data_IF_296436100166
#
_entry.id   IF_296436100166
#
_cell.length_a   1.000
_cell.length_b   1.000
_cell.length_c   1.000
_cell.angle_alpha   90.00
_cell.angle_beta   90.00
_cell.angle_gamma   90.00
#
_symmetry.space_group_name_H-M   'P 1'
#
loop_
_entity.id
_entity.type
_entity.pdbx_description
1 polymer ?
#
# COMPACT_ATOMS: atom_id res chain seq x y z
N UNK A 1 8.68 8.61 2.84
CA UNK A 1 9.37 6.58 3.38
C UNK A 1 8.48 5.84 3.86
N UNK A 2 8.60 4.72 4.12
CA UNK A 2 8.26 3.86 4.82
C UNK A 2 7.85 3.81 6.21
N UNK A 3 6.83 4.26 6.38
CA UNK A 3 5.88 4.42 7.73
C UNK A 3 4.85 3.31 8.64
N UNK A 4 4.93 2.56 9.25
CA UNK A 4 4.47 1.52 9.64
C UNK A 4 3.50 2.14 10.49
N UNK A 5 2.05 2.30 10.83
CA UNK A 5 1.31 3.43 11.82
C UNK A 5 1.46 2.17 13.34
N UNK A 6 1.41 3.29 14.08
CA UNK A 6 1.64 2.55 15.53
C UNK A 6 0.36 1.55 15.66
N UNK A 7 0.31 0.79 16.84
CA UNK A 7 -0.20 0.02 17.35
C UNK A 7 -1.78 0.83 17.72
N UNK A 8 -2.89 0.87 17.52
CA UNK A 8 -3.92 1.37 17.82
C UNK A 8 -4.36 3.06 17.33
N UNK A 9 -3.22 3.83 16.02
CA UNK A 9 -3.02 4.49 15.39
C UNK A 9 -4.70 4.60 14.61
N UNK A 10 -5.03 3.82 13.96
CA UNK A 10 -6.06 3.72 13.10
C UNK A 10 -7.16 3.40 13.84
N UNK A 11 -7.22 2.53 14.67
CA UNK A 11 -8.63 2.40 15.63
C UNK A 11 -8.86 3.84 16.29
N UNK A 12 -8.02 4.23 17.07
CA UNK A 12 -8.53 5.58 17.39
C UNK A 12 -8.88 6.64 16.32
N UNK A 13 -8.38 6.86 14.84
CA UNK A 13 -9.01 7.74 14.33
C UNK A 13 -10.54 7.17 13.60
N UNK A 14 -10.73 6.04 14.13
CA UNK A 14 -12.13 5.48 13.43
C UNK A 14 -12.86 6.06 14.75
N UNK A 15 -12.47 5.68 15.97
CA UNK A 15 -13.14 6.49 17.28
C UNK A 15 -13.58 8.05 16.92
N UNK A 16 -12.72 8.49 16.99
CA UNK A 16 -12.94 9.75 16.59
C UNK A 16 -13.45 10.27 15.21
N UNK A 17 -13.90 9.32 14.08
CA UNK A 17 -14.45 9.85 13.38
C UNK A 17 -16.11 9.70 13.12
N UNK A 18 -15.90 8.30 14.33
CA UNK A 18 -17.28 7.45 14.33
C UNK A 18 -17.86 8.67 15.41
N UNK A 19 -17.23 9.36 17.00
CA UNK A 19 -17.88 10.30 17.93
C UNK A 19 -18.53 11.70 16.54
N UNK A 20 -17.87 11.96 15.78
CA UNK A 20 -17.89 13.34 15.26
C UNK A 20 -18.78 13.14 13.81
N UNK A 21 -19.30 12.35 13.56
CA UNK A 21 -19.93 11.88 12.32
C UNK A 21 -19.02 11.96 10.97
N UNK A 22 -18.04 12.08 11.35
CA UNK A 22 -16.78 11.84 10.07
C UNK A 22 -16.38 10.84 8.97
N UNK A 23 -16.09 10.80 8.24
CA UNK A 23 -15.92 9.52 7.26
C UNK A 23 -14.40 9.62 7.03
N UNK A 24 -14.02 8.26 7.70
CA UNK A 24 -12.52 7.86 7.37
C UNK A 24 -12.01 7.37 6.12
N UNK A 25 -11.15 8.09 5.75
CA UNK A 25 -10.97 8.13 4.29
C UNK A 25 -8.98 7.74 4.21
N UNK A 26 -9.41 6.45 3.31
CA UNK A 26 -7.86 5.92 3.07
C UNK A 26 -7.18 5.87 2.11
N UNK A 27 -5.86 6.51 1.94
CA UNK A 27 -5.40 6.36 0.29
C UNK A 27 -4.67 5.22 0.52
N UNK A 28 -5.42 3.92 -0.35
CA UNK A 28 -4.54 2.70 -0.44
C UNK A 28 -4.04 2.23 -1.99
N UNK A 29 -3.68 3.91 -2.55
CA UNK A 29 -2.95 3.73 -3.78
C UNK A 29 -1.38 3.24 -3.64
N UNK A 30 -0.92 2.87 -2.75
CA UNK A 30 0.11 2.01 -2.53
C UNK A 30 0.55 1.25 -1.15
N UNK A 31 -0.69 0.88 -0.59
CA UNK A 31 -0.61 -0.26 0.37
C UNK A 31 -1.79 -0.74 0.30
N UNK A 32 -2.70 -0.73 -0.83
CA UNK A 32 -3.19 -1.94 -1.31
C UNK A 32 -2.94 -3.23 -2.28
N UNK A 33 -3.89 -3.94 -2.59
CA UNK A 33 -3.24 -4.51 -3.82
C UNK A 33 -2.67 -5.25 -3.55
N UNK A 34 -2.57 -5.79 -2.16
CA UNK A 34 -1.13 -7.18 -1.73
C UNK A 34 0.11 -6.80 -1.57
N UNK A 35 0.16 -5.70 -1.92
CA UNK A 35 1.23 -4.88 -1.36
C UNK A 35 2.01 -5.05 0.28
N UNK A 36 0.83 -5.11 1.28
CA UNK A 36 1.33 -5.18 2.78
C UNK A 36 1.05 -6.58 2.94
N UNK A 37 0.97 -7.56 2.39
CA UNK A 37 0.79 -9.01 2.54
C UNK A 37 -0.75 -9.11 2.88
N UNK A 38 -1.71 -8.35 2.95
CA UNK A 38 -3.40 -8.13 2.58
C UNK A 38 -4.09 -7.84 1.45
N UNK A 39 -5.02 -8.05 1.31
CA UNK A 39 -5.70 -7.04 -0.03
C UNK A 39 -5.59 -5.90 0.17
N UNK A 40 -5.50 -5.43 1.25
CA UNK A 40 -5.63 -3.54 1.44
C UNK A 40 -4.96 -3.22 2.71
N UNK A 41 -3.97 -2.56 3.04
CA UNK A 41 -3.29 -2.27 4.28
C UNK A 41 -3.89 -2.10 5.49
N UNK A 42 -5.31 -1.50 5.45
CA UNK A 42 -6.56 -1.16 6.68
C UNK A 42 -6.87 -2.44 7.74
N UNK A 43 -6.46 -3.93 6.73
CA UNK A 43 -6.84 -5.08 7.27
C UNK A 43 -5.82 -5.53 8.36
N UNK A 44 -5.09 -5.01 8.16
CA UNK A 44 -3.69 -5.70 9.72
C UNK A 44 -4.35 -4.99 10.44
N UNK A 45 -4.80 -3.78 10.78
CA UNK A 45 -5.93 -2.92 12.05
C UNK A 45 -7.05 -3.19 12.71
N UNK A 46 -7.67 -4.16 11.41
CA UNK A 46 -9.06 -4.63 12.10
C UNK A 46 -10.23 -3.28 11.55
N UNK A 47 -9.75 -2.25 10.89
CA UNK A 47 -10.58 -1.10 10.90
C UNK A 47 -10.96 -1.30 9.71
N UNK A 48 -12.15 -1.04 9.22
CA UNK A 48 -12.91 -0.84 8.17
C UNK A 48 -13.23 0.98 7.77
N UNK A 49 -12.34 1.75 6.44
CA UNK A 49 -12.99 2.84 6.42
C UNK A 49 -14.08 3.09 5.15
N UNK A 50 -14.76 4.48 5.81
CA UNK A 50 -16.15 4.44 4.97
C UNK A 50 -15.66 4.68 3.59
N UNK A 51 -14.65 5.20 2.76
CA UNK A 51 -13.86 5.47 1.59
C UNK A 51 -12.52 5.14 1.24
N UNK A 52 -12.28 4.68 0.46
CA UNK A 52 -10.40 4.32 0.17
C UNK A 52 -9.88 4.48 -1.65
N UNK A 53 -9.26 5.08 -1.67
CA UNK A 53 -8.48 5.06 -3.39
C UNK A 53 -7.89 4.20 -3.43
N UNK A 54 -8.09 3.32 -4.76
CA UNK A 54 -7.08 2.95 -5.09
C UNK A 54 -6.45 2.86 -6.36
N UNK A 55 -5.29 2.47 -6.68
CA UNK A 55 -4.16 2.63 -8.04
C UNK A 55 -3.52 1.42 -8.56
N UNK A 56 -2.40 2.47 -8.82
CA UNK A 56 -0.84 1.39 -9.03
C UNK A 56 -1.09 -0.04 -9.27
N UNK A 57 -1.43 -0.56 -8.39
CA UNK A 57 -0.83 -2.47 -8.41
C UNK A 57 -2.20 -3.10 -9.13
N UNK A 58 -3.51 -2.26 -9.01
CA UNK A 58 -4.56 -2.45 -9.62
C UNK A 58 -5.23 -2.98 -10.72
N UNK A 59 -4.03 -2.21 -11.99
CA UNK A 59 -4.16 -2.82 -13.11
C UNK A 59 -2.88 -3.39 -14.05
N UNK A 60 -1.98 -4.10 -13.09
CA UNK A 60 -1.19 -4.66 -13.40
C UNK A 60 0.19 -4.12 -14.02
N UNK A 61 -0.01 -2.56 -14.64
CA UNK A 61 0.73 -1.54 -15.04
C UNK A 61 -0.52 -1.14 -16.14
N UNK A 62 -1.64 -1.29 -16.37
CA UNK A 62 -2.62 -0.48 -17.02
C UNK A 62 -3.06 0.74 -16.12
N UNK A 63 -3.39 1.87 -16.54
CA UNK A 63 -3.67 2.97 -15.93
C UNK A 63 -4.88 2.91 -15.49
N UNK A 64 -5.20 2.81 -14.19
CA UNK A 64 -6.61 3.03 -13.17
C UNK A 64 -6.72 3.19 -12.23
N UNK A 65 -7.89 4.08 -11.77
CA UNK A 65 -7.91 4.78 -10.46
C UNK A 65 -9.35 4.01 -9.99
N UNK A 66 -9.20 3.58 -8.59
CA UNK A 66 -11.02 3.56 -8.04
C UNK A 66 -11.00 3.89 -7.02
N UNK A 67 -12.39 3.93 -6.88
CA UNK A 67 -12.63 4.91 -5.56
C UNK A 67 -13.80 3.83 -4.86
N UNK A 68 -13.40 3.46 -3.29
CA UNK A 68 -14.69 2.46 -2.82
C UNK A 68 -15.34 2.87 -1.32
N UNK A 69 -16.31 3.09 -1.86
CA UNK A 69 -17.01 3.46 -0.67
C UNK A 69 -18.21 2.91 -0.10
N UNK A 70 -18.59 3.21 1.20
CA UNK A 70 -19.94 2.16 1.82
C UNK A 70 -20.87 3.34 2.90
N UNK A 71 -21.94 2.53 3.04
CA UNK A 71 -22.84 3.13 4.27
C UNK A 71 -23.24 4.59 3.54
N UNK A 72 -23.06 5.77 4.19
CA UNK A 72 -23.48 6.38 3.98
C UNK A 72 -22.48 7.36 2.90
N UNK A 73 -21.11 7.34 2.67
CA UNK A 73 -20.41 7.70 1.58
C UNK A 73 -20.73 7.56 0.06
N UNK A 74 -21.43 6.30 0.23
CA UNK A 74 -21.30 5.69 -1.18
C UNK A 74 -22.49 6.17 -1.67
N UNK A 75 -23.59 7.21 -0.90
CA UNK A 75 -24.78 8.20 -1.67
C UNK A 75 -24.69 9.10 -1.97
N UNK A 76 -23.34 9.49 -1.76
CA UNK A 76 -22.66 10.61 -1.92
C UNK A 76 -22.71 10.92 -3.76
N UNK A 77 -21.91 10.35 -4.09
CA UNK A 77 -22.22 10.52 -5.75
C UNK A 77 -23.48 9.87 -6.23
N UNK A 78 -23.46 11.17 -7.31
CA UNK A 78 -24.90 10.82 -7.68
C UNK A 78 -24.65 11.45 -8.95
N UNK A 79 -25.61 11.54 -9.98
CA UNK A 79 -25.26 11.67 -11.60
C UNK A 79 -24.67 13.22 -12.00
N UNK A 80 -23.68 13.29 -12.75
CA UNK A 80 -23.26 15.01 -12.60
C UNK A 80 -22.45 15.43 -11.34
N UNK A 81 -22.36 14.74 -10.07
CA UNK A 81 -21.37 14.86 -9.53
C UNK A 81 -19.70 14.26 -9.50
N UNK A 82 -19.66 13.58 -10.22
CA UNK A 82 -17.80 12.99 -10.71
C UNK A 82 -18.14 13.01 -11.75
N UNK A 83 -16.73 13.14 -12.74
CA UNK A 83 -16.74 12.64 -14.34
C UNK A 83 -14.79 12.30 -14.60
N UNK A 84 -15.21 11.71 -15.32
CA UNK A 84 -13.94 11.51 -15.66
C UNK A 84 -13.79 10.73 -16.87
N UNK A 85 -12.93 11.20 -17.87
CA UNK A 85 -12.79 10.81 -19.63
C UNK A 85 -12.52 9.23 -19.70
N UNK A 86 -11.55 8.87 -19.21
CA UNK A 86 -10.98 7.74 -19.52
C UNK A 86 -11.36 6.90 -18.28
N UNK A 87 -12.25 7.30 -17.40
CA UNK A 87 -12.27 6.03 -15.84
C UNK A 87 -13.81 5.37 -16.57
N UNK A 88 -12.75 4.10 -16.15
CA UNK A 88 -14.10 2.39 -16.49
C UNK A 88 -13.54 2.27 -18.08
N UNK A 89 -12.51 2.40 -18.83
CA UNK A 89 -12.63 1.77 -19.97
C UNK A 89 -12.40 0.43 -19.64
N UNK A 90 -13.10 -0.09 -21.37
CA UNK A 90 -12.97 -1.64 -20.65
C UNK A 90 -12.05 -2.24 -20.71
N UNK A 91 -10.54 -1.82 -21.41
CA UNK A 91 -9.51 -2.28 -21.05
C UNK A 91 -8.67 -2.29 -19.80
N UNK A 92 -9.03 -1.12 -19.38
CA UNK A 92 -8.37 -1.00 -17.98
C UNK A 92 -9.16 -1.46 -16.90
N UNK A 93 -10.34 -2.21 -17.04
CA UNK A 93 -11.57 -3.10 -16.12
C UNK A 93 -10.64 -4.22 -16.08
N UNK A 94 -10.85 -4.80 -17.78
CA UNK A 94 -10.37 -5.86 -17.85
C UNK A 94 -9.04 -6.39 -17.33
N UNK A 95 -8.44 -5.42 -17.37
CA UNK A 95 -6.66 -5.60 -16.37
C UNK A 95 -6.55 -5.53 -15.03
N UNK A 96 -7.56 -4.52 -14.85
CA UNK A 96 -7.95 -5.05 -13.37
C UNK A 96 -8.36 -6.24 -12.80
N UNK A 97 -9.56 -6.41 -13.36
CA UNK A 97 -10.26 -8.04 -13.05
C UNK A 97 -9.01 -8.76 -13.04
N UNK A 98 -8.49 -8.94 -14.06
CA UNK A 98 -7.68 -10.31 -14.57
C UNK A 98 -6.04 -10.09 -13.11
N UNK A 99 -6.03 -8.52 -13.16
CA UNK A 99 -4.96 -8.35 -11.70
C UNK A 99 -5.74 -9.09 -10.84
N UNK A 100 -6.88 -8.93 -9.91
CA UNK A 100 -7.44 -9.26 -9.18
C UNK A 100 -7.53 -11.04 -9.11
N UNK A 101 -8.14 -11.73 -10.15
CA UNK A 101 -8.13 -13.17 -10.19
C UNK A 101 -6.62 -13.63 -10.30
N UNK A 102 -5.92 -12.81 -10.31
CA UNK A 102 -4.80 -13.47 -10.31
C UNK A 102 -4.12 -13.58 -8.50
N UNK A 103 -4.22 -12.38 -7.89
CA UNK A 103 -4.09 -12.19 -6.47
C UNK A 103 -4.52 -13.28 -5.82
N UNK A 104 -5.58 -13.84 -6.27
CA UNK A 104 -6.76 -14.68 -5.58
C UNK A 104 -6.21 -16.55 -5.71
N UNK A 105 -6.13 -16.36 -7.05
CA UNK A 105 -6.11 -17.54 -7.22
C UNK A 105 -4.33 -18.53 -7.17
N UNK A 106 -3.00 -17.01 -7.16
CA UNK A 106 -2.09 -17.71 -6.66
C UNK A 106 -1.79 -17.16 -5.33
N UNK A 107 -2.30 -16.47 -4.43
CA UNK A 107 -1.82 -16.34 -2.91
C UNK A 107 -1.17 -15.28 -2.83
N UNK A 108 -0.98 -14.26 -3.92
CA UNK A 108 -0.19 -13.21 -3.82
C UNK A 108 0.40 -12.96 -2.68
N UNK A 109 -0.97 -12.26 -1.87
CA UNK A 109 -0.81 -12.25 -0.51
C UNK A 109 -0.38 -12.45 0.38
N UNK A 110 -0.69 -13.57 0.48
CA UNK A 110 0.42 -14.69 1.77
C UNK A 110 1.52 -14.55 0.95
N UNK A 111 2.32 -14.87 -0.49
CA UNK A 111 3.92 -14.67 -0.54
C UNK A 111 4.54 -13.39 -0.47
N UNK A 112 3.59 -12.23 -0.62
CA UNK A 112 3.84 -11.06 -0.36
C UNK A 112 4.50 -11.26 1.36
N UNK A 113 3.84 -11.48 2.23
CA UNK A 113 3.94 -11.54 3.82
C UNK A 113 5.15 -12.34 3.72
N UNK A 114 4.95 -13.84 3.22
CA UNK A 114 6.41 -14.62 3.78
C UNK A 114 7.39 -13.78 3.18
N UNK A 115 7.57 -13.80 1.53
CA UNK A 115 8.74 -13.10 0.97
C UNK A 115 9.42 -12.06 2.08
N UNK A 116 8.02 -10.59 2.01
CA UNK A 116 8.88 -9.91 3.05
C UNK A 116 9.58 -10.42 4.47
N UNK A 117 8.68 -10.90 4.89
CA UNK A 117 9.46 -11.49 6.18
C UNK A 117 10.60 -11.71 5.96
N UNK A 118 11.14 -12.65 5.00
CA UNK A 118 12.34 -12.96 4.83
C UNK A 118 13.33 -11.47 4.38
N UNK A 119 12.84 -11.11 3.71
CA UNK A 119 13.67 -10.20 3.32
C UNK A 119 14.31 -9.11 4.56
N UNK A 120 12.68 -8.83 5.09
CA UNK A 120 13.31 -8.08 6.60
C UNK A 120 14.38 -8.79 7.22
N UNK A 121 13.89 -9.90 7.71
CA UNK A 121 14.90 -10.91 8.33
C UNK A 121 16.42 -10.96 8.33
N UNK A 122 16.66 -10.94 6.87
CA UNK A 122 18.02 -11.06 5.94
C UNK A 122 18.28 -9.48 6.64
N UNK A 123 17.72 -8.79 5.92
CA UNK A 123 18.27 -7.10 6.38
C UNK A 123 18.49 -7.24 7.79
N UNK A 124 17.70 -7.02 8.53
CA UNK A 124 18.61 -7.08 9.77
C UNK A 124 19.32 -7.69 10.87
N UNK A 125 19.37 -9.18 9.82
CA UNK A 125 20.47 -10.08 10.39
C UNK A 125 22.16 -9.37 9.99
N UNK A 126 21.47 -8.97 8.23
CA UNK A 126 23.19 -8.72 7.66
C UNK A 126 23.40 -7.14 8.46
N UNK A 127 22.57 -6.06 8.42
CA UNK A 127 22.62 -4.92 8.87
C UNK A 127 22.77 -4.51 10.30
N UNK A 128 23.19 -5.44 10.95
CA UNK A 128 22.58 -5.69 12.48
C UNK A 128 24.28 -4.92 12.75
N UNK A 129 25.27 -4.42 12.51
CA UNK A 129 26.47 -3.92 12.53
C UNK A 129 26.93 -2.86 11.43
N UNK A 130 26.28 -2.99 11.06
CA UNK A 130 26.62 -1.91 9.81
C UNK A 130 26.06 -0.34 10.10
N UNK A 131 26.95 1.01 10.43
CA UNK A 131 27.22 1.82 11.14
C UNK A 131 26.32 2.95 10.25
N UNK A 132 25.36 3.16 11.02
CA UNK A 132 24.38 4.29 10.28
C UNK A 132 23.29 3.92 9.84
N UNK A 133 22.85 2.66 10.02
CA UNK A 133 21.37 2.38 9.43
C UNK A 133 20.93 1.94 11.11
N UNK A 134 19.81 2.87 11.16
CA UNK A 134 19.12 3.42 12.28
C UNK A 134 17.61 2.05 12.08
N UNK A 135 17.22 1.58 11.57
CA UNK A 135 16.22 0.50 11.44
C UNK A 135 15.78 -0.10 10.02
N UNK A 136 15.37 -0.66 10.17
CA UNK A 136 14.57 -1.94 8.91
C UNK A 136 13.31 -1.96 9.30
N UNK A 137 12.28 -1.52 8.57
CA UNK A 137 11.07 -1.52 8.72
C UNK A 137 10.24 -1.66 7.49
N UNK A 138 8.72 -2.46 7.59
CA UNK A 138 8.13 -2.38 6.47
C UNK A 138 6.59 -3.42 6.86
N UNK A 139 5.97 -3.92 5.94
CA UNK A 139 5.19 -4.80 6.01
C UNK A 139 4.76 -5.25 4.70
N UNK A 140 4.74 -6.84 4.75
CA UNK A 140 4.67 -7.21 3.28
C UNK A 140 6.09 -7.41 2.66
N UNK A 141 5.61 -6.83 1.13
CA UNK A 141 6.53 -6.27 0.28
C UNK A 141 7.11 -5.02 0.24
N UNK A 142 6.33 -3.71 1.17
CA UNK A 142 6.68 -2.37 1.65
C UNK A 142 7.64 -2.09 2.54
N UNK A 143 8.79 -2.41 2.34
CA UNK A 143 10.41 -2.24 3.22
C UNK A 143 11.00 -1.23 3.22
N UNK A 144 11.42 -0.58 4.03
CA UNK A 144 12.38 0.62 4.05
C UNK A 144 13.64 0.03 4.92
N UNK A 145 14.84 0.75 4.72
CA UNK A 145 16.09 1.02 5.32
C UNK A 145 16.11 2.35 6.00
N UNK A 146 16.26 2.69 7.28
CA UNK A 146 16.23 4.13 7.70
C UNK A 146 17.62 4.15 7.91
N UNK A 147 18.61 5.16 7.33
CA UNK A 147 19.82 5.57 7.45
C UNK A 147 19.81 6.75 8.53
N UNK A 148 20.74 7.12 8.97
CA UNK A 148 21.28 8.29 9.80
C UNK A 148 21.93 9.91 8.71
N UNK A 149 21.97 9.49 7.63
CA UNK A 149 22.28 10.25 7.05
C UNK A 149 22.16 10.61 5.79
N UNK A 150 21.55 11.20 4.51
CA UNK A 150 21.60 11.54 3.42
C UNK A 150 22.29 10.31 2.51
N UNK A 151 21.43 9.32 1.67
CA UNK A 151 21.79 8.13 0.86
C UNK A 151 21.40 8.16 -0.37
N UNK A 152 21.43 9.47 -0.97
CA UNK A 152 20.67 9.42 -2.38
C UNK A 152 21.65 8.71 -3.61
N UNK A 153 23.23 8.65 -3.16
CA UNK A 153 24.35 8.18 -3.94
C UNK A 153 23.76 6.60 -4.33
N UNK A 154 23.30 6.09 -3.11
CA UNK A 154 22.87 4.40 -3.04
C UNK A 154 22.05 4.04 -4.15
N UNK A 155 21.57 5.17 -4.80
CA UNK A 155 19.83 4.77 -5.82
C UNK A 155 20.87 4.16 -7.67
N UNK A 156 22.27 5.16 -7.72
CA UNK A 156 23.21 5.08 -8.41
C UNK A 156 23.94 3.55 -8.34
N UNK A 157 24.65 3.37 -7.47
CA UNK A 157 25.15 2.39 -6.59
C UNK A 157 24.53 1.09 -6.99
N UNK A 158 22.93 1.29 -6.11
CA UNK A 158 22.21 -0.27 -6.49
C UNK A 158 22.11 -0.58 -8.04
N UNK A 159 21.57 0.11 -8.72
CA UNK A 159 21.24 0.16 -10.21
C UNK A 159 22.50 -0.78 -11.08
N UNK A 160 23.56 -0.16 -10.44
CA UNK A 160 24.72 -0.45 -11.26
C UNK A 160 25.45 -2.08 -10.77
N UNK A 161 24.39 -2.36 -9.93
CA UNK A 161 24.21 -3.78 -9.60
C UNK A 161 23.06 -4.71 -9.94
N UNK A 162 22.58 -3.78 -10.74
CA UNK A 162 20.90 -4.63 -11.03
C UNK A 162 19.66 -4.73 -10.41
N UNK A 163 19.98 -3.54 -8.92
CA UNK A 163 18.66 -3.22 -8.25
C UNK A 163 18.04 -2.24 -8.16
N UNK A 164 16.87 -1.83 -8.52
CA UNK A 164 16.37 -0.91 -8.46
C UNK A 164 15.37 -0.37 -6.84
N UNK A 165 16.27 0.67 -6.40
CA UNK A 165 15.33 1.34 -5.24
C UNK A 165 15.34 2.42 -5.52
N UNK A 166 14.57 3.31 -3.97
CA UNK A 166 14.36 4.61 -4.19
C UNK A 166 14.70 5.04 -2.63
N UNK A 167 15.21 6.09 -2.63
CA UNK A 167 15.70 7.00 -1.56
C UNK A 167 14.46 8.21 -1.56
N UNK A 168 14.03 8.62 -0.16
CA UNK A 168 12.96 9.58 0.18
C UNK A 168 13.43 9.91 1.42
#
# INVERSE_FOLDING_TARGET
>A
GVSVCSPGYLKGLREICDANDWLLMLDEVQTGIGRTGTMFGFQHYGVMPDVMALAKGLGGGVPIGACAAKGKAAKLFTPGTHGSTFGGTPLACTAALATLDVMVNERVCENATAVGEHIRASLKRQLAETPGVKEVRGQGMLNGIELDRPCGDLVKTALDKGFLINVT
#
